data_IF_447479877958
#
_entry.id   IF_447479877958
#
_cell.length_a   1.000
_cell.length_b   1.000
_cell.length_c   1.000
_cell.angle_alpha   90.00
_cell.angle_beta   90.00
_cell.angle_gamma   90.00
#
_symmetry.space_group_name_H-M   'P 1'
#
loop_
_entity.id
_entity.type
_entity.pdbx_description
1 polymer ?
#
# COMPACT_ATOMS: atom_id res chain seq x y z
N UNK A 1 -19.97 -16.57 -4.93
CA UNK A 1 -19.01 -16.12 -5.12
C UNK A 1 -17.86 -15.10 -4.99
N UNK A 2 -18.06 -14.72 -6.15
CA UNK A 2 -17.71 -13.20 -6.33
C UNK A 2 -17.78 -11.70 -4.63
N UNK A 3 -19.38 -11.77 -5.08
CA UNK A 3 -19.31 -10.63 -4.38
C UNK A 3 -19.27 -10.79 -3.06
N UNK A 4 -19.29 -12.06 -2.23
CA UNK A 4 -18.62 -12.38 -0.91
C UNK A 4 -17.34 -12.43 -0.83
N UNK A 5 -16.51 -12.67 -1.83
CA UNK A 5 -15.20 -12.40 -1.37
C UNK A 5 -14.99 -10.79 -1.87
N UNK A 6 -15.07 -9.89 -2.65
CA UNK A 6 -15.42 -8.55 -2.75
C UNK A 6 -15.88 -7.86 -1.17
N UNK A 7 -16.80 -8.23 -0.77
CA UNK A 7 -17.29 -7.84 0.59
C UNK A 7 -15.70 -8.35 1.25
N UNK A 8 -15.44 -9.68 1.72
CA UNK A 8 -14.25 -10.05 2.18
C UNK A 8 -13.19 -9.06 2.10
N UNK A 9 -12.50 -9.06 0.76
CA UNK A 9 -11.70 -8.00 0.43
C UNK A 9 -11.83 -6.68 0.90
N UNK A 10 -12.83 -5.69 1.18
CA UNK A 10 -13.38 -4.62 1.79
C UNK A 10 -12.81 -4.43 3.33
N UNK A 11 -13.68 -5.30 3.62
CA UNK A 11 -13.78 -5.69 5.05
C UNK A 11 -12.20 -5.58 5.74
N UNK A 12 -11.06 -6.79 5.08
CA UNK A 12 -10.20 -6.83 5.47
C UNK A 12 -9.08 -5.62 4.95
N UNK A 13 -9.16 -4.93 4.27
CA UNK A 13 -8.51 -3.68 4.28
C UNK A 13 -9.17 -2.71 4.92
N UNK A 14 -10.19 -2.23 5.35
CA UNK A 14 -10.51 -1.42 6.52
C UNK A 14 -10.23 -1.71 7.65
N UNK A 15 -10.09 -3.11 8.04
CA UNK A 15 -9.55 -3.74 9.41
C UNK A 15 -10.82 -3.49 10.48
N UNK A 16 -10.34 -2.42 11.27
CA UNK A 16 -11.13 -1.87 12.75
C UNK A 16 -12.00 -0.84 12.38
N UNK A 17 -12.28 0.14 11.37
CA UNK A 17 -13.37 0.61 10.94
C UNK A 17 -13.43 0.50 9.36
N UNK A 18 -14.50 -0.72 9.21
CA UNK A 18 -15.19 -1.35 8.49
C UNK A 18 -16.17 -0.15 7.13
N UNK A 19 -16.89 0.58 8.46
CA UNK A 19 -17.58 1.46 7.75
C UNK A 19 -17.12 2.51 7.44
N UNK A 20 -16.08 2.84 7.29
CA UNK A 20 -14.87 4.14 7.40
C UNK A 20 -14.30 3.96 5.51
N UNK A 21 -14.31 4.55 4.66
CA UNK A 21 -13.45 4.54 3.44
C UNK A 21 -12.05 4.40 4.07
N UNK A 22 -11.30 3.81 3.11
CA UNK A 22 -9.47 4.10 3.62
C UNK A 22 -9.07 4.96 3.64
N UNK A 23 -9.35 6.32 2.73
CA UNK A 23 -8.47 7.23 3.16
C UNK A 23 -9.03 8.37 3.60
N UNK A 24 -10.17 8.07 4.58
CA UNK A 24 -10.75 8.69 5.82
C UNK A 24 -10.40 8.28 6.77
N UNK A 25 -9.57 6.71 7.19
CA UNK A 25 -9.12 6.47 8.67
C UNK A 25 -7.96 6.97 9.03
N UNK A 26 -7.64 7.14 10.39
CA UNK A 26 -6.40 7.86 10.69
C UNK A 26 -5.27 7.84 10.07
N UNK A 27 -4.91 6.59 9.98
CA UNK A 27 -3.66 6.20 9.14
C UNK A 27 -3.36 7.20 8.27
N UNK A 28 -4.35 6.94 6.77
CA UNK A 28 -3.89 8.21 5.49
C UNK A 28 -4.34 9.35 5.82
N UNK A 29 -5.27 9.97 7.05
CA UNK A 29 -5.56 10.90 7.31
C UNK A 29 -4.25 11.76 8.21
N UNK A 30 -3.49 11.07 8.98
CA UNK A 30 -2.41 11.44 9.39
C UNK A 30 -1.33 11.82 8.68
N UNK A 31 -1.14 10.85 7.83
CA UNK A 31 0.12 10.70 6.46
C UNK A 31 -0.18 12.53 5.57
N UNK A 32 -1.14 12.60 5.71
CA UNK A 32 -2.40 13.75 4.60
C UNK A 32 -1.99 14.90 5.48
N UNK A 33 -2.04 14.81 6.82
CA UNK A 33 -1.97 15.73 7.62
C UNK A 33 -0.43 16.57 7.73
N UNK A 34 0.20 15.82 7.81
CA UNK A 34 1.99 15.93 8.12
C UNK A 34 2.63 16.40 6.83
N UNK A 35 3.52 17.46 7.56
CA UNK A 35 4.48 18.39 6.24
C UNK A 35 5.91 17.77 6.34
N UNK A 36 6.20 17.21 6.92
CA UNK A 36 7.92 16.73 6.80
C UNK A 36 7.72 15.28 5.78
N UNK A 37 8.02 15.31 4.64
CA UNK A 37 8.32 14.29 3.93
C UNK A 37 8.70 12.87 4.25
N UNK A 38 9.72 13.45 5.38
CA UNK A 38 10.22 12.02 5.80
C UNK A 38 9.42 11.19 6.99
N UNK A 39 8.77 11.95 7.55
CA UNK A 39 7.41 11.48 8.37
C UNK A 39 6.31 11.30 7.82
N UNK A 40 6.04 12.12 6.84
CA UNK A 40 4.82 11.51 5.89
C UNK A 40 5.11 9.66 5.17
N UNK A 41 6.74 9.60 4.89
CA UNK A 41 6.51 8.27 4.62
C UNK A 41 6.93 7.08 5.68
N UNK A 42 7.27 7.64 6.95
CA UNK A 42 7.39 6.49 8.10
C UNK A 42 6.04 6.58 8.65
N UNK A 43 4.83 7.29 8.64
CA UNK A 43 3.78 6.97 8.91
C UNK A 43 2.61 6.39 8.03
N UNK A 44 3.05 6.71 6.65
CA UNK A 44 2.68 5.37 5.65
C UNK A 44 2.94 3.74 5.67
N UNK A 45 4.29 3.82 6.18
CA UNK A 45 5.10 2.54 6.36
C UNK A 45 4.25 1.72 7.31
N UNK A 46 4.06 2.73 8.52
CA UNK A 46 3.38 1.97 9.07
C UNK A 46 1.77 1.78 9.08
N UNK A 47 1.60 2.67 8.63
CA UNK A 47 -0.33 2.51 8.10
C UNK A 47 -0.32 1.02 7.58
N UNK A 48 -0.05 1.04 6.16
CA UNK A 48 0.35 -0.05 4.88
C UNK A 48 0.56 -0.88 5.78
N UNK A 49 1.64 -1.17 6.24
CA UNK A 49 2.01 -2.62 6.94
C UNK A 49 1.20 -3.00 7.50
N UNK A 50 0.18 -2.79 8.83
CA UNK A 50 -1.06 -3.06 9.14
C UNK A 50 -2.25 -3.50 8.01
N UNK A 51 -2.08 -2.90 7.25
CA UNK A 51 -3.06 -3.19 5.96
C UNK A 51 -2.48 -4.28 5.14
N UNK A 52 -1.27 -4.47 5.11
CA UNK A 52 -0.74 -5.39 3.92
C UNK A 52 -1.03 -6.92 4.92
N UNK A 53 -1.01 -7.06 6.36
CA UNK A 53 -0.22 -7.86 7.20
C UNK A 53 -1.91 -8.79 7.17
N UNK A 54 -2.75 -8.24 7.19
CA UNK A 54 -4.09 -8.31 6.99
C UNK A 54 -4.72 -9.47 5.34
N UNK A 55 -4.38 -8.78 4.58
CA UNK A 55 -4.93 -8.01 3.18
C UNK A 55 -4.07 -9.42 2.46
N UNK A 56 -2.87 -9.51 2.53
CA UNK A 56 -1.64 -10.66 1.88
C UNK A 56 -1.83 -11.51 1.52
N UNK A 57 -2.67 -12.76 3.08
CA UNK A 57 -2.98 -13.91 2.40
C UNK A 57 -4.24 -13.94 1.85
N UNK A 58 -5.49 -13.47 2.16
CA UNK A 58 -6.26 -13.02 1.04
C UNK A 58 -6.15 -12.55 -0.79
N UNK A 59 -4.62 -12.14 -0.87
CA UNK A 59 -4.35 -11.45 -2.17
C UNK A 59 -3.96 -12.94 -2.78
N UNK A 60 -3.13 -13.72 -2.22
CA UNK A 60 -2.66 -14.71 -2.58
C UNK A 60 -3.70 -15.88 -3.13
N UNK A 61 -4.54 -16.07 -2.09
CA UNK A 61 -5.67 -16.88 -2.74
C UNK A 61 -6.46 -16.06 -4.25
N UNK A 62 -6.88 -15.37 -3.75
CA UNK A 62 -7.67 -14.44 -5.26
C UNK A 62 -6.48 -14.24 -6.61
N UNK A 63 -5.10 -14.04 -6.55
CA UNK A 63 -4.15 -14.22 -7.27
C UNK A 63 -4.30 -15.73 -8.35
N UNK A 64 -4.49 -16.72 -7.39
CA UNK A 64 -4.10 -18.28 -8.15
C UNK A 64 -5.46 -18.51 -8.50
N UNK A 65 -6.50 -17.78 -7.82
CA UNK A 65 -8.02 -17.92 -8.38
C UNK A 65 -8.60 -17.48 -9.71
N UNK A 66 -8.16 -16.24 -9.76
CA UNK A 66 -8.05 -15.23 -10.77
C UNK A 66 -7.41 -15.67 -12.55
N UNK A 67 -6.65 -16.92 -11.95
CA UNK A 67 -6.12 -17.31 -13.39
C UNK A 67 -6.91 -18.55 -14.20
N UNK A 68 -7.77 -18.81 -13.56
CA UNK A 68 -8.79 -20.02 -14.21
C UNK A 68 -10.48 -19.38 -13.58
N UNK A 69 -10.62 -17.87 -13.29
CA UNK A 69 -11.86 -17.87 -12.96
C UNK A 69 -11.92 -16.28 -13.59
N UNK A 70 -13.01 -15.61 -14.42
CA UNK A 70 -12.38 -14.60 -15.09
C UNK A 70 -13.50 -13.83 -13.71
N UNK A 71 -14.69 -13.86 -13.46
CA UNK A 71 -15.07 -13.00 -12.55
C UNK A 71 -14.30 -12.57 -11.16
N UNK A 72 -13.41 -13.81 -10.65
CA UNK A 72 -12.15 -13.49 -10.04
C UNK A 72 -10.97 -12.53 -10.25
N UNK A 73 -10.87 -13.17 -11.70
CA UNK A 73 -9.63 -11.80 -12.08
C UNK A 73 -10.17 -10.49 -11.53
N UNK A 74 -11.91 -10.18 -12.65
CA UNK A 74 -11.67 -8.56 -12.56
C UNK A 74 -11.98 -7.80 -11.01
N UNK A 75 -12.12 -8.81 -10.10
CA UNK A 75 -11.84 -8.56 -8.37
C UNK A 75 -10.50 -8.21 -8.18
N UNK A 76 -9.74 -8.99 -8.67
CA UNK A 76 -8.11 -8.56 -8.33
C UNK A 76 -7.78 -7.80 -9.68
N UNK A 77 -8.29 -7.37 -10.31
CA UNK A 77 -7.40 -6.20 -11.36
C UNK A 77 -8.18 -4.85 -10.71
N UNK A 78 -9.43 -4.94 -10.35
CA UNK A 78 -10.51 -3.68 -9.55
C UNK A 78 -9.87 -3.80 -7.93
N UNK A 79 -9.12 -4.50 -7.60
CA UNK A 79 -8.54 -4.02 -6.05
C UNK A 79 -7.37 -3.32 -6.31
N UNK A 80 -6.56 -3.66 -7.06
CA UNK A 80 -4.90 -3.38 -7.69
C UNK A 80 -5.30 -2.07 -8.45
N UNK A 81 -6.51 -1.60 -9.06
CA UNK A 81 -6.49 -0.08 -9.65
C UNK A 81 -7.40 0.64 -8.36
N UNK A 82 -8.39 0.15 -7.47
CA UNK A 82 -8.49 1.46 -6.22
C UNK A 82 -7.50 1.36 -5.49
N UNK A 83 -6.35 0.48 -5.24
CA UNK A 83 -5.28 0.35 -4.34
C UNK A 83 -4.25 1.22 -5.09
N UNK A 84 -4.08 1.49 -6.29
CA UNK A 84 -3.27 2.28 -7.11
C UNK A 84 -3.37 3.59 -7.03
N UNK A 85 -4.78 4.11 -7.24
CA UNK A 85 -5.59 5.41 -6.80
C UNK A 85 -5.33 5.87 -5.50
N UNK A 86 -5.38 5.07 -4.25
CA UNK A 86 -5.37 5.48 -2.73
C UNK A 86 -3.78 6.11 -3.22
N UNK A 87 -2.61 5.20 -3.41
CA UNK A 87 -1.72 5.60 -3.43
C UNK A 87 -0.94 6.49 -4.02
N UNK A 88 -1.89 6.92 -5.24
CA UNK A 88 -1.49 8.38 -5.87
C UNK A 88 -1.85 9.46 -5.12
N UNK A 89 -2.71 9.52 -4.28
CA UNK A 89 -3.10 10.63 -3.35
C UNK A 89 -2.13 10.80 -2.03
N UNK A 90 -1.31 9.65 -1.59
CA UNK A 90 -0.03 9.82 -0.88
C UNK A 90 1.30 9.94 -1.18
N UNK A 91 1.23 9.60 -2.77
CA UNK A 91 2.27 10.41 -3.42
C UNK A 91 2.69 11.52 -3.66
N UNK A 92 1.57 12.53 -4.25
CA UNK A 92 0.86 13.67 -4.28
C UNK A 92 0.90 14.56 -3.06
N UNK A 93 0.51 13.91 -1.96
CA UNK A 93 0.72 14.31 -0.72
C UNK A 93 2.40 14.42 0.09
N UNK A 94 3.13 13.67 -0.83
CA UNK A 94 4.67 13.82 -0.12
C UNK A 94 5.59 14.40 -1.01
N UNK A 95 5.17 14.24 -2.31
CA UNK A 95 5.75 15.45 -3.43
C UNK A 95 5.49 16.54 -3.35
N UNK A 96 4.57 16.69 -2.75
CA UNK A 96 4.03 18.26 -2.64
C UNK A 96 4.63 18.95 -1.58
N UNK A 97 5.38 18.61 -0.28
CA UNK A 97 6.19 19.38 0.34
C UNK A 97 7.29 19.50 0.45
N UNK A 98 7.88 18.95 -0.82
CA UNK A 98 9.68 19.61 -0.59
C UNK A 98 10.13 18.51 -2.20
N UNK A 99 11.39 18.89 -2.62
CA UNK A 99 11.72 17.96 -3.51
C UNK A 99 12.30 16.93 -3.28
N UNK A 100 11.96 16.10 -4.49
CA UNK A 100 11.93 14.88 -5.33
C UNK A 100 13.37 13.91 -5.48
N UNK A 101 13.71 13.03 -5.83
CA UNK A 101 15.12 12.50 -6.12
C UNK A 101 14.64 12.31 -7.67
N UNK A 102 15.79 13.35 -8.39
CA UNK A 102 15.62 13.36 -10.06
C UNK A 102 14.58 13.78 -10.98
N UNK A 103 13.74 14.89 -10.00
CA UNK A 103 12.93 15.52 -10.16
C UNK A 103 11.49 14.80 -11.03
N UNK A 104 11.52 13.76 -9.83
CA UNK A 104 10.84 12.41 -9.97
C UNK A 104 9.19 13.17 -10.27
N UNK A 105 8.16 12.68 -10.94
CA UNK A 105 6.59 13.49 -10.72
C UNK A 105 5.93 12.35 -9.89
N UNK A 106 4.61 13.06 -9.83
CA UNK A 106 3.19 11.72 -8.74
C UNK A 106 3.29 10.47 -9.40
N UNK A 107 3.18 10.47 -10.98
CA UNK A 107 2.82 9.06 -11.16
C UNK A 107 4.09 8.16 -11.46
N UNK A 108 5.15 8.33 -11.27
CA UNK A 108 6.51 7.46 -10.81
C UNK A 108 6.62 7.38 -9.53
N UNK A 109 6.85 8.56 -8.72
CA UNK A 109 6.16 7.94 -7.39
C UNK A 109 5.44 7.14 -6.76
N UNK A 110 3.86 7.18 -7.29
CA UNK A 110 2.51 6.49 -7.08
C UNK A 110 3.34 4.85 -7.61
N UNK A 111 3.97 4.59 -9.07
CA UNK A 111 4.50 3.45 -8.83
C UNK A 111 5.66 2.66 -8.20
N UNK A 112 5.80 3.79 -7.77
CA UNK A 112 7.50 3.07 -6.77
C UNK A 112 6.96 2.85 -5.61
N UNK A 113 6.05 3.22 -4.89
CA UNK A 113 5.04 2.86 -3.48
C UNK A 113 4.15 1.70 -4.16
N UNK A 114 3.64 1.87 -5.31
CA UNK A 114 2.53 0.68 -5.60
C UNK A 114 3.21 -0.62 -5.37
N UNK A 115 4.54 -0.51 -6.07
CA UNK A 115 5.26 -2.04 -6.35
C UNK A 115 5.55 -2.01 -5.21
N UNK A 116 6.57 -1.53 -3.82
CA UNK A 116 6.88 -1.81 -2.69
C UNK A 116 6.22 -2.38 -1.87
N UNK A 117 5.25 -1.46 -1.38
CA UNK A 117 4.47 -2.09 -0.50
C UNK A 117 2.94 -3.25 -0.97
N UNK A 118 3.59 -3.82 -1.92
CA UNK A 118 2.54 -4.52 -2.56
C UNK A 118 2.49 -5.82 -1.55
N UNK A 119 1.21 -6.88 -1.95
CA UNK A 119 1.07 -8.04 -0.97
C UNK A 119 1.79 -9.12 -1.56
N UNK A 120 2.65 -8.89 -2.66
CA UNK A 120 3.32 -9.66 -3.17
C UNK A 120 4.93 -9.26 -2.73
N UNK A 121 5.02 -8.15 -2.30
CA UNK A 121 6.49 -7.99 -1.77
C UNK A 121 6.21 -8.69 -0.27
N UNK A 122 5.09 -7.86 0.24
CA UNK A 122 5.15 -8.57 1.56
C UNK A 122 5.40 -9.87 2.03
N UNK A 123 4.43 -10.63 1.43
CA UNK A 123 4.35 -12.41 1.78
C UNK A 123 6.09 -12.89 1.25
N UNK A 124 6.53 -12.47 0.16
CA UNK A 124 8.28 -12.64 -0.08
C UNK A 124 8.90 -12.58 0.65
N UNK A 125 8.91 -10.93 1.59
CA UNK A 125 9.62 -10.80 2.74
C UNK A 125 9.22 -11.34 3.88
N UNK A 126 8.44 -11.27 4.67
CA UNK A 126 7.64 -12.01 5.65
C UNK A 126 7.70 -13.56 5.72
N UNK A 127 7.12 -14.18 4.84
CA UNK A 127 6.73 -15.63 4.54
C UNK A 127 8.45 -16.20 4.24
N UNK A 128 8.70 -16.03 3.15
CA UNK A 128 9.89 -16.79 2.28
C UNK A 128 10.88 -16.63 2.87
N UNK A 129 11.20 -14.80 3.39
CA UNK A 129 12.96 -14.12 3.59
C UNK A 129 12.37 -14.79 5.38
N UNK A 130 11.66 -14.61 5.53
CA UNK A 130 11.26 -15.03 7.33
C UNK A 130 11.42 -13.42 8.07
N UNK A 131 11.99 -12.41 7.38
CA UNK A 131 11.96 -10.88 8.46
C UNK A 131 10.40 -10.84 9.32
N UNK A 132 10.87 -9.67 10.20
CA UNK A 132 9.83 -9.97 11.01
C UNK A 132 8.89 -8.87 10.26
N UNK A 133 7.55 -8.46 10.66
CA UNK A 133 6.48 -7.27 10.03
C UNK A 133 7.07 -6.49 10.31
N UNK A 134 7.84 -6.18 11.39
CA UNK A 134 8.44 -4.92 12.16
C UNK A 134 10.13 -4.48 11.10
N UNK A 135 10.43 -5.51 10.94
CA UNK A 135 11.68 -5.20 9.90
C UNK A 135 10.87 -4.89 8.55
N UNK A 136 9.62 -5.68 7.99
CA UNK A 136 9.42 -5.10 7.15
C UNK A 136 9.16 -3.57 7.00
N UNK A 137 8.15 -3.38 8.19
CA UNK A 137 7.89 -1.33 8.30
C UNK A 137 9.39 -0.86 7.87
N UNK A 138 10.15 -1.37 8.76
CA UNK A 138 11.25 -0.52 8.73
C UNK A 138 12.33 -0.42 7.23
N UNK A 139 12.44 -1.41 6.82
CA UNK A 139 12.51 -1.53 5.43
C UNK A 139 12.01 -0.84 4.60
N UNK A 140 10.64 -1.28 4.32
CA UNK A 140 9.81 0.14 3.60
C UNK A 140 10.44 1.44 3.54
N UNK A 141 9.80 1.58 4.89
CA UNK A 141 10.57 3.55 5.28
C UNK A 141 11.48 3.81 4.61
N UNK A 142 12.46 2.90 5.03
CA UNK A 142 14.17 3.34 4.46
C UNK A 142 14.11 3.45 2.71
N UNK A 143 13.44 2.62 2.48
CA UNK A 143 13.29 2.20 0.92
C UNK A 143 12.91 3.05 0.06
N UNK A 144 11.45 3.80 0.21
CA UNK A 144 10.92 5.01 0.06
C UNK A 144 11.69 5.69 0.22
N UNK A 145 11.91 6.26 1.19
CA UNK A 145 13.07 7.58 1.67
C UNK A 145 13.90 7.99 0.44
N UNK A 146 15.06 6.58 0.62
CA UNK A 146 15.71 6.40 -0.81
C UNK A 146 15.79 6.56 -2.32
N UNK A 147 14.23 6.51 -2.29
CA UNK A 147 13.38 6.59 -3.73
C UNK A 147 12.79 7.34 -4.37
N UNK A 148 12.07 8.08 -3.08
CA UNK A 148 11.87 9.08 -3.46
C UNK A 148 12.32 10.54 -3.16
N UNK A 149 13.12 10.60 -2.37
CA UNK A 149 13.21 11.57 -1.63
C UNK A 149 14.95 12.31 -2.37
N UNK A 150 15.11 13.34 -2.28
CA UNK A 150 16.42 13.94 -2.71
C UNK A 150 16.90 13.59 -1.42
N UNK A 151 18.72 13.03 -1.86
CA UNK A 151 19.50 13.12 -1.06
C UNK A 151 19.80 14.17 -0.10
N UNK A 152 19.76 14.63 1.01
CA UNK A 152 20.79 15.55 1.80
C UNK A 152 21.98 16.21 1.43
#
# INVERSE_FOLDING_TARGET
KRAIMAAVVMQTVRGQSPDTPSMQQAGPLAVLAEKSQATQIKLFAGDITGVLARIAPLMSVLSTAAKTEPELNQLYQRFHEGRRKNLAVVAEAIMRQGSTRKSMDSAEATAVIWRLASPEMFTLMTEVEGISVADFETWLASSLRRLLLAAD
#
